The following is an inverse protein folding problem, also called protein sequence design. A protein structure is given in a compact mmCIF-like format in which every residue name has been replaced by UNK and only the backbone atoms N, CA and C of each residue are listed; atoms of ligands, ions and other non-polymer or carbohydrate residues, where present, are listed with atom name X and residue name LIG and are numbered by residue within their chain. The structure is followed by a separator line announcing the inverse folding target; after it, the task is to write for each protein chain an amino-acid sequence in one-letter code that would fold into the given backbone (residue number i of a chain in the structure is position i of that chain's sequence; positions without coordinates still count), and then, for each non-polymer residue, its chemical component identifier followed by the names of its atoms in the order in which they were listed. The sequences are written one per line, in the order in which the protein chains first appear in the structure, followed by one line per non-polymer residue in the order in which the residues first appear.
data_IF_898588766293
#
_entry.id   IF_898588766293
#
_cell.length_a   1.000
_cell.length_b   1.000
_cell.length_c   1.000
_cell.angle_alpha   90.00
_cell.angle_beta   90.00
_cell.angle_gamma   90.00
#
_symmetry.space_group_name_H-M   'P 1'
#
loop_
_entity.id
_entity.type
_entity.pdbx_description
1 polymer ?
#
# COMPACT_ATOMS: atom_id res chain seq x y z
N UNK A 1 -25.81 -2.60 -2.49
CA UNK A 1 -24.18 -1.49 -2.73
C UNK A 1 -23.21 -2.04 -1.74
N UNK A 2 -23.18 -2.73 0.00
CA UNK A 2 -21.66 -3.03 -0.14
C UNK A 2 -20.71 -3.58 -0.80
N UNK A 3 -20.62 -4.11 -1.92
CA UNK A 3 -20.15 -5.09 -2.54
C UNK A 3 -19.12 -4.36 -3.55
N UNK A 4 -19.78 -3.06 -4.11
CA UNK A 4 -19.41 -2.00 -4.67
C UNK A 4 -17.63 -1.11 -3.98
N UNK A 5 -17.95 -0.65 -2.90
CA UNK A 5 -17.11 -0.06 -2.01
C UNK A 5 -15.56 -0.21 -2.58
N UNK A 6 -15.36 -1.63 -2.07
CA UNK A 6 -13.76 -2.35 -1.62
C UNK A 6 -13.20 -1.99 -3.26
N UNK A 7 -14.05 -2.38 -4.54
CA UNK A 7 -13.68 -2.50 -5.91
C UNK A 7 -13.13 -0.60 -6.12
N UNK A 8 -14.23 0.08 -5.68
CA UNK A 8 -14.15 1.57 -6.00
C UNK A 8 -12.65 2.40 -5.10
N UNK A 9 -12.57 1.65 -3.85
CA UNK A 9 -11.34 2.23 -3.04
C UNK A 9 -9.92 1.58 -3.71
N UNK A 10 -10.19 0.06 -4.30
CA UNK A 10 -8.79 -0.78 -5.03
C UNK A 10 -8.69 0.73 -6.40
N UNK A 11 -9.99 0.96 -7.26
CA UNK A 11 -9.12 1.80 -8.29
C UNK A 11 -9.11 2.71 -7.85
N UNK A 12 -9.48 3.44 -7.25
CA UNK A 12 -8.82 4.59 -6.38
C UNK A 12 -7.36 5.09 -6.24
N UNK A 13 -7.44 4.10 -5.31
CA UNK A 13 -5.72 3.99 -4.67
C UNK A 13 -4.70 3.51 -5.60
N UNK A 14 -5.51 2.74 -6.32
CA UNK A 14 -4.46 2.67 -8.09
C UNK A 14 -4.08 3.85 -8.45
N UNK A 15 -5.08 4.40 -8.93
CA UNK A 15 -5.23 5.16 -10.05
C UNK A 15 -4.26 6.60 -8.91
N UNK A 16 -4.32 7.11 -7.99
CA UNK A 16 -4.06 8.22 -6.76
C UNK A 16 -2.07 7.76 -7.22
N UNK A 17 -1.68 6.54 -6.90
CA UNK A 17 -0.95 6.16 -7.03
C UNK A 17 0.13 6.40 -8.78
N UNK A 18 -0.52 5.89 -9.67
CA UNK A 18 0.13 5.87 -10.97
C UNK A 18 0.04 7.59 -11.04
N UNK A 19 -0.81 8.48 -10.42
CA UNK A 19 -0.76 9.69 -10.80
C UNK A 19 0.08 10.36 -10.45
N UNK A 20 0.98 10.15 -8.91
CA UNK A 20 1.23 10.43 -8.09
C UNK A 20 2.73 10.45 -8.88
N UNK A 21 3.11 9.19 -9.28
CA UNK A 21 4.33 8.86 -10.48
C UNK A 21 4.56 10.11 -11.71
N UNK A 22 3.30 9.97 -11.85
CA UNK A 22 3.29 10.90 -13.36
C UNK A 22 3.78 12.22 -12.61
N UNK A 23 2.99 12.88 -11.85
CA UNK A 23 3.08 14.36 -11.04
C UNK A 23 4.44 14.50 -10.65
N UNK A 24 5.18 13.46 -10.04
CA UNK A 24 6.17 13.30 -9.61
C UNK A 24 7.68 13.64 -10.45
N UNK A 25 7.29 13.13 -11.72
CA UNK A 25 8.51 13.09 -12.53
C UNK A 25 8.26 14.42 -13.18
N UNK A 26 7.04 15.35 -13.47
CA UNK A 26 7.24 16.22 -13.94
C UNK A 26 7.75 17.75 -12.98
N UNK A 27 6.93 17.12 -11.53
CA UNK A 27 7.23 18.26 -10.38
C UNK A 27 9.39 18.44 -9.98
N UNK A 28 9.79 17.23 -10.00
CA UNK A 28 11.22 17.14 -9.92
C UNK A 28 12.09 17.54 -11.19
N UNK A 29 11.29 17.57 -12.80
CA UNK A 29 11.84 18.38 -13.50
C UNK A 29 11.59 20.28 -13.33
N UNK A 30 10.93 20.53 -12.79
CA UNK A 30 10.20 22.04 -12.60
C UNK A 30 11.42 22.37 -11.24
N UNK A 31 11.70 21.40 -10.40
CA UNK A 31 12.31 22.08 -8.83
C UNK A 31 13.82 21.76 -8.97
N UNK A 32 14.35 22.25 -9.54
CA UNK A 32 16.11 21.42 -10.03
C UNK A 32 16.15 20.57 -8.14
N UNK A 33 15.56 19.37 -8.30
CA UNK A 33 16.08 18.87 -7.63
C UNK A 33 15.88 19.14 -5.69
N UNK A 34 14.85 19.94 -5.41
CA UNK A 34 14.13 20.23 -4.26
C UNK A 34 13.90 19.10 -3.43
N UNK A 35 15.26 19.20 -2.06
CA UNK A 35 15.18 18.01 -1.17
C UNK A 35 15.39 18.89 0.62
N UNK A 36 14.00 18.08 0.81
CA UNK A 36 13.51 17.95 2.16
C UNK A 36 12.37 18.76 2.23
N UNK A 37 11.09 17.61 2.98
CA UNK A 37 9.87 18.66 3.90
C UNK A 37 10.68 18.33 5.13
N UNK A 38 11.16 17.72 5.65
CA UNK A 38 11.66 17.14 7.07
C UNK A 38 12.81 16.44 7.47
N UNK A 39 13.34 16.42 8.44
CA UNK A 39 14.78 16.02 8.85
C UNK A 39 15.22 14.59 8.18
N UNK A 40 15.52 13.82 7.33
CA UNK A 40 15.28 12.51 7.23
C UNK A 40 14.31 11.96 6.21
N UNK A 41 13.72 13.03 5.91
CA UNK A 41 12.47 12.54 4.57
C UNK A 41 12.93 13.31 3.53
N UNK A 42 13.19 13.05 2.25
CA UNK A 42 12.95 13.75 0.87
C UNK A 42 12.07 13.06 0.37
N UNK A 43 11.01 14.14 -0.63
CA UNK A 43 11.13 13.97 -1.99
C UNK A 43 12.04 13.16 -3.25
N UNK A 44 11.69 12.33 -3.60
CA UNK A 44 12.78 12.14 -4.29
C UNK A 44 12.02 11.04 -5.76
N UNK A 45 12.58 11.95 -6.93
CA UNK A 45 12.23 10.93 -7.83
C UNK A 45 13.74 10.14 -8.33
N UNK A 46 13.09 9.02 -8.20
CA UNK A 46 14.29 7.78 -8.67
C UNK A 46 13.40 6.56 -9.78
N UNK A 47 13.57 6.38 -11.06
CA UNK A 47 13.32 5.42 -11.54
C UNK A 47 14.98 4.59 -11.92
N UNK A 48 14.58 2.92 -10.67
CA UNK A 48 15.76 1.95 -10.52
C UNK A 48 15.11 0.97 -11.51
N UNK A 49 15.82 0.80 -12.56
CA UNK A 49 15.75 -1.12 -12.63
C UNK A 49 15.54 -1.86 -11.48
N UNK A 50 14.60 -2.54 -11.80
CA UNK A 50 14.11 -3.40 -10.77
C UNK A 50 14.79 -4.79 -10.57
N UNK A 51 15.80 -4.55 -9.58
CA UNK A 51 16.07 -6.09 -9.16
C UNK A 51 15.04 -7.39 -9.97
N UNK A 52 15.72 -8.54 -10.26
CA UNK A 52 14.68 -9.24 -10.91
C UNK A 52 13.71 -10.15 -9.28
N UNK A 53 14.68 -9.88 -8.21
CA UNK A 53 14.22 -10.69 -7.13
C UNK A 53 12.56 -10.43 -6.30
N UNK A 54 12.00 -9.29 -6.43
CA UNK A 54 10.65 -8.55 -5.69
C UNK A 54 9.46 -8.99 -6.87
N UNK A 55 9.58 -9.42 -8.14
CA UNK A 55 8.65 -9.61 -9.35
C UNK A 55 7.72 -10.45 -8.01
N UNK A 56 8.33 -11.50 -8.20
CA UNK A 56 7.89 -13.04 -8.29
C UNK A 56 6.95 -12.62 -6.88
N UNK A 57 7.19 -12.11 -5.37
CA UNK A 57 6.91 -11.63 -4.56
C UNK A 57 5.76 -11.01 -4.28
N UNK A 58 6.19 -9.73 -5.46
CA UNK A 58 4.87 -8.55 -5.67
C UNK A 58 3.53 -9.36 -6.33
N UNK A 59 3.73 -10.02 -7.51
CA UNK A 59 2.93 -11.21 -7.99
C UNK A 59 1.85 -11.82 -6.72
N UNK A 60 2.93 -12.42 -6.23
CA UNK A 60 1.95 -13.69 -5.04
C UNK A 60 1.29 -12.54 -4.14
N UNK A 61 1.62 -11.38 -4.00
CA UNK A 61 0.98 -11.12 -2.57
C UNK A 61 0.06 -10.42 -3.29
N UNK A 62 -0.38 -10.15 -4.43
CA UNK A 62 -1.24 -9.16 -5.36
C UNK A 62 -1.85 -10.54 -5.75
N UNK A 63 -2.38 -11.50 -6.47
CA UNK A 63 -2.50 -12.66 -6.63
C UNK A 63 -3.50 -13.01 -4.79
N UNK A 64 -2.22 -13.06 -3.90
CA UNK A 64 -3.38 -13.54 -2.47
C UNK A 64 -4.26 -12.92 -2.14
N UNK A 65 -3.73 -11.20 -2.33
CA UNK A 65 -4.78 -10.46 -2.05
C UNK A 65 -6.39 -10.36 -2.56
N UNK A 66 -6.08 -10.70 -4.01
CA UNK A 66 -7.52 -10.95 -4.88
C UNK A 66 -8.07 -11.97 -4.55
N UNK A 67 -7.34 -13.30 -4.57
CA UNK A 67 -7.99 -14.48 -3.94
C UNK A 67 -8.84 -14.38 -2.63
N UNK A 68 -8.28 -13.61 -1.40
CA UNK A 68 -8.78 -13.24 -0.64
C UNK A 68 -10.06 -11.92 -0.93
N UNK A 69 -9.98 -11.00 -1.05
CA UNK A 69 -11.22 -10.13 -1.48
C UNK A 69 -12.08 -11.25 -1.99
N UNK A 70 -12.05 -12.12 -2.82
CA UNK A 70 -13.52 -12.78 -3.77
C UNK A 70 -13.81 -13.70 -2.64
N UNK A 71 -12.85 -14.23 -2.59
CA UNK A 71 -13.72 -15.59 -0.85
C UNK A 71 -14.14 -14.40 0.28
N UNK A 72 -13.71 -13.11 0.51
CA UNK A 72 -14.62 -11.89 1.37
C UNK A 72 -15.93 -11.40 0.91
N UNK A 73 -16.45 -11.28 -0.19
CA UNK A 73 -17.64 -10.84 -1.13
C UNK A 73 -18.66 -11.16 -0.30
N UNK A 74 -18.82 -12.44 1.02
CA UNK A 74 -20.14 -12.27 1.24
C UNK A 74 -20.26 -12.42 2.95
N UNK A 75 -18.89 -11.25 2.81
CA UNK A 75 -18.58 -11.26 4.24
C UNK A 75 -18.73 -9.91 5.40
N UNK A 76 -19.48 -9.35 6.32
CA UNK A 76 -19.66 -8.10 6.62
C UNK A 76 -18.66 -7.83 7.57
N UNK A 77 -17.21 -8.44 7.34
CA UNK A 77 -15.96 -7.91 7.72
C UNK A 77 -15.48 -6.56 6.82
N UNK A 78 -16.17 -5.51 6.83
CA UNK A 78 -15.84 -4.01 6.37
C UNK A 78 -14.22 -3.78 6.56
N UNK A 79 -13.08 -3.92 7.48
CA UNK A 79 -11.78 -3.65 7.77
C UNK A 79 -11.10 -4.80 7.26
N UNK A 80 -11.57 -5.99 6.50
CA UNK A 80 -10.63 -6.75 6.21
C UNK A 80 -10.98 -6.54 4.55
N UNK A 81 -12.42 -6.34 4.14
CA UNK A 81 -12.61 -6.06 2.61
C UNK A 81 -11.43 -5.00 2.43
N UNK A 82 -11.72 -3.74 3.11
CA UNK A 82 -10.33 -2.55 2.75
C UNK A 82 -9.27 -2.90 2.83
N UNK A 83 -8.83 -3.47 4.09
CA UNK A 83 -7.25 -4.12 4.05
C UNK A 83 -6.94 -5.02 2.60
N UNK A 84 -7.40 -5.70 2.28
CA UNK A 84 -7.35 -6.58 0.91
C UNK A 84 -7.45 -5.40 -0.09
N UNK A 85 -7.87 -4.49 -0.23
CA UNK A 85 -8.32 -3.24 -1.29
C UNK A 85 -7.31 -2.55 -1.79
N UNK A 86 -6.62 -2.11 -0.56
CA UNK A 86 -5.66 -1.37 -0.54
C UNK A 86 -4.15 -2.25 -0.50
N UNK A 87 -4.35 -3.72 0.34
CA UNK A 87 -3.05 -4.11 -0.29
C UNK A 87 -2.99 -4.93 -1.59
N UNK A 88 -4.47 -5.12 -2.33
CA UNK A 88 -4.54 -5.38 -3.91
C UNK A 88 -4.33 -3.99 -4.84
N UNK A 89 -4.67 -2.80 -4.36
CA UNK A 89 -4.27 -1.63 -5.20
C UNK A 89 -2.58 -1.22 -5.30
N UNK A 90 -1.80 -1.55 -4.05
CA UNK A 90 -0.43 -0.95 -4.41
C UNK A 90 0.15 -2.26 -4.87
N UNK A 91 -0.17 -3.65 -4.48
CA UNK A 91 0.65 -4.67 -5.03
C UNK A 91 0.07 -4.77 -7.23
N UNK A 92 -0.87 -4.05 -7.32
CA UNK A 92 -1.02 -3.92 -8.89
C UNK A 92 -0.50 -2.87 -9.47
N UNK A 93 -0.83 -2.14 -8.85
CA UNK A 93 0.01 -0.58 -9.16
C UNK A 93 1.76 -0.54 -9.58
N UNK A 94 2.50 -1.19 -8.56
CA UNK A 94 3.59 -1.73 -8.58
C UNK A 94 3.97 -3.20 -9.56
N UNK A 95 2.81 -3.72 -9.46
CA UNK A 95 2.92 -4.65 -10.38
C UNK A 95 3.17 -4.64 -12.38
N UNK A 96 2.18 -3.57 -12.34
CA UNK A 96 1.58 -2.80 -13.56
C UNK A 96 3.30 -2.15 -14.22
N UNK A 97 3.33 -1.44 -13.29
CA UNK A 97 4.79 -0.67 -13.34
C UNK A 97 5.96 -1.04 -13.38
N UNK A 98 6.45 -2.63 -13.30
CA UNK A 98 7.22 -3.62 -12.88
C UNK A 98 7.21 -4.00 -14.50
N UNK A 99 5.77 -4.36 -14.88
CA UNK A 99 5.72 -5.42 -15.91
C UNK A 99 5.70 -4.48 -17.21
N UNK A 100 5.35 -3.23 -17.49
CA UNK A 100 5.17 -2.28 -18.80
C UNK A 100 6.84 -2.08 -18.71
N UNK A 101 7.28 -1.39 -17.86
CA UNK A 101 8.64 -0.39 -17.78
C UNK A 101 9.92 -1.01 -16.86
N UNK A 102 10.10 -2.40 -16.47
CA UNK A 102 10.82 -2.98 -16.29
C UNK A 102 12.06 -2.41 -14.85
N UNK A 103 10.69 -1.31 -14.17
CA UNK A 103 11.56 -0.37 -13.59
C UNK A 103 10.51 -0.12 -12.12
N UNK A 104 11.51 0.26 -11.17
CA UNK A 104 10.16 0.89 -10.17
C UNK A 104 10.54 2.28 -9.69
N UNK A 105 9.31 3.55 -9.89
CA UNK A 105 9.85 4.67 -9.40
C UNK A 105 9.38 4.73 -7.85
N UNK A 106 10.30 5.57 -6.98
CA UNK A 106 10.19 5.98 -5.94
C UNK A 106 10.16 7.13 -6.13
N UNK A 107 9.26 7.81 -4.82
CA UNK A 107 8.92 9.52 -4.30
C UNK A 107 9.37 9.76 -3.22
N UNK A 108 9.65 9.08 -2.39
CA UNK A 108 10.17 9.10 -0.89
C UNK A 108 11.52 8.66 -0.39
N UNK A 109 11.91 9.26 -0.01
CA UNK A 109 13.26 8.90 0.78
C UNK A 109 13.70 8.51 1.99
N UNK A 110 14.17 7.88 2.86
CA UNK A 110 14.05 7.79 4.41
C UNK A 110 15.35 7.50 4.42
N UNK A 111 16.19 8.56 5.18
CA UNK A 111 17.48 8.38 5.70
C UNK A 111 18.03 9.22 5.33
N UNK A 112 19.37 9.08 5.54
CA UNK A 112 20.69 9.88 5.07
C UNK A 112 21.02 10.34 3.64
N UNK A 113 20.93 10.76 3.02
CA UNK A 113 20.40 11.78 1.63
C UNK A 113 21.51 11.50 0.97
N UNK A 114 22.78 10.85 1.39
CA UNK A 114 23.58 9.96 0.67
C UNK A 114 23.49 8.28 0.66
N UNK A 115 22.88 8.38 1.23
CA UNK A 115 22.96 6.81 1.64
C UNK A 115 21.11 6.30 2.32
N UNK A 116 20.33 6.74 1.60
CA UNK A 116 18.76 6.17 2.01
C UNK A 116 18.75 4.83 2.50
N UNK A 117 17.81 4.79 3.92
CA UNK A 117 17.78 3.04 4.15
C UNK A 117 16.55 2.48 3.28
N UNK A 118 15.59 3.24 3.15
CA UNK A 118 14.14 3.41 2.53
C UNK A 118 13.77 4.08 1.41
N UNK A 119 13.58 3.36 0.16
CA UNK A 119 12.74 4.24 -1.14
C UNK A 119 11.33 3.83 -1.21
N UNK A 120 10.37 4.61 -1.16
CA UNK A 120 8.96 3.90 -1.20
C UNK A 120 8.10 5.13 -2.17
N UNK A 121 7.41 4.49 -2.64
CA UNK A 121 6.15 5.06 -3.33
C UNK A 121 4.45 4.83 -3.07
N UNK A 122 4.02 5.25 -3.44
CA UNK A 122 2.52 5.36 -2.60
C UNK A 122 1.59 4.20 -2.47
N UNK A 123 2.03 3.62 -3.19
CA UNK A 123 1.68 2.00 -3.51
C UNK A 123 2.41 1.24 -1.98
N UNK A 124 3.79 1.34 -1.39
CA UNK A 124 4.41 0.90 -0.16
C UNK A 124 3.65 1.58 0.79
N UNK A 125 2.97 2.50 0.76
CA UNK A 125 2.34 3.53 1.91
C UNK A 125 0.79 2.69 2.28
N UNK A 126 0.03 2.57 0.42
CA UNK A 126 -1.24 1.08 0.99
C UNK A 126 -0.87 -0.25 1.30
N UNK A 127 0.31 -0.80 0.98
CA UNK A 127 0.20 -1.92 1.56
C UNK A 127 0.98 -2.05 3.15
N UNK A 128 1.88 -0.52 3.41
CA UNK A 128 2.27 -0.51 5.24
C UNK A 128 0.75 -0.69 5.86
N UNK A 129 -0.29 0.54 5.44
CA UNK A 129 -1.44 0.56 6.06
C UNK A 129 -2.59 -0.30 5.80
N UNK A 130 -2.98 -1.34 4.66
CA UNK A 130 -3.42 -2.40 4.78
C UNK A 130 -2.80 -3.63 5.83
N UNK A 131 -1.98 -3.38 5.44
CA UNK A 131 -1.33 -4.54 7.11
C UNK A 131 -1.44 -4.35 8.73
N UNK A 132 -1.23 -2.98 8.93
CA UNK A 132 -1.70 -2.59 9.96
C UNK A 132 -3.46 -2.14 10.25
N UNK A 133 -3.89 -1.81 9.26
CA UNK A 133 -5.45 -2.23 8.90
C UNK A 133 -5.70 -3.76 9.66
N UNK A 134 -5.23 -4.48 9.36
CA UNK A 134 -5.84 -6.02 9.47
C UNK A 134 -4.83 -6.76 10.47
N UNK A 135 -4.21 -6.46 10.88
CA UNK A 135 -3.26 -6.74 12.22
C UNK A 135 -4.12 -6.02 13.33
N UNK A 136 -4.69 -4.31 13.30
CA UNK A 136 -5.14 -3.67 14.27
C UNK A 136 -6.53 -4.25 14.61
N UNK A 137 -7.39 -4.91 13.57
CA UNK A 137 -8.99 -5.75 13.69
C UNK A 137 -8.69 -7.44 14.08
N UNK A 138 -7.12 -7.53 14.14
CA UNK A 138 -6.57 -9.16 14.37
C UNK A 138 -6.47 -8.76 16.08
N UNK A 139 -6.16 -7.72 16.47
CA UNK A 139 -5.67 -7.67 18.17
C UNK A 139 -6.64 -7.16 18.82
N UNK A 140 -7.92 -6.59 18.10
CA UNK A 140 -8.84 -5.75 18.78
C UNK A 140 -9.63 -6.98 18.75
N UNK A 141 -9.94 -7.70 17.71
CA UNK A 141 -11.02 -8.99 18.34
C UNK A 141 -10.28 -9.99 19.19
N UNK A 142 -9.35 -10.52 19.42
CA UNK A 142 -8.53 -11.17 20.07
C UNK A 142 -8.62 -10.67 21.96
N UNK A 143 -8.29 -9.49 21.55
CA UNK A 143 -8.89 -8.55 23.08
C UNK A 143 -10.02 -8.70 23.60
N UNK A 144 -11.18 -8.50 22.76
CA UNK A 144 -12.36 -8.47 22.51
C UNK A 144 -13.32 -9.82 23.41
N UNK A 145 -12.30 -10.96 23.10
CA UNK A 145 -12.38 -12.46 23.60
C UNK A 145 -12.01 -13.22 24.42
N UNK A 146 -10.82 -12.03 25.15
CA UNK A 146 -10.34 -12.44 26.10
C UNK A 146 -10.87 -11.03 27.53
N UNK A 147 -12.20 -10.68 27.22
CA UNK A 147 -12.82 -10.41 28.27
C UNK A 147 -14.67 -11.00 28.18
N UNK A 148 -14.34 -12.05 28.26
CA UNK A 148 -15.77 -13.09 28.67
C UNK A 148 -15.52 -12.93 29.76
N UNK A 149 -16.64 -11.86 30.92
CA UNK A 149 -17.55 -12.31 32.15
C UNK A 149 -18.06 -10.96 32.90
N UNK A 150 -18.22 -9.65 32.06
CA UNK A 150 -18.99 -8.65 32.98
C UNK A 150 -20.60 -8.58 33.42
N UNK A 151 -21.12 -9.75 32.17
CA UNK A 151 -23.06 -9.67 32.19
C UNK A 151 -23.69 -10.45 32.61
N UNK A 152 -23.14 -11.41 33.85
CA UNK A 152 -24.14 -12.51 34.32
C UNK A 152 -23.87 -12.42 35.94
N UNK A 153 -24.06 -11.39 36.30
CA UNK A 153 -24.55 -10.98 37.68
C UNK A 153 -24.90 -9.69 38.02
N UNK A 154 -26.52 -9.64 37.64
CA UNK A 154 -27.68 -8.62 38.36
C UNK A 154 -29.02 -9.03 38.05
#
# INVERSE_FOLDING_TARGET
MKGIVPYFVFVWLMALDLASRTLAAELVGAMDGFHGLLPGISIDYLVRPNAALPVWPTLAVTIIALVVLIRLRGSHRSVEHLACAALLAGGAANLLEIVFSGTMTTLVSIGPVSAPLLRLNLAHVWIAGAVLLALGDAFGRAGANLRPGETEAS
#
